data_IF_969806972780
#
_entry.id   IF_969806972780
#
_cell.length_a   1.000
_cell.length_b   1.000
_cell.length_c   1.000
_cell.angle_alpha   90.00
_cell.angle_beta   90.00
_cell.angle_gamma   90.00
#
_symmetry.space_group_name_H-M   'P 1'
#
loop_
_entity.id
_entity.type
_entity.pdbx_description
1 polymer ?
#
# COMPACT_ATOMS: atom_id res chain seq x y z
N UNK A 1 -17.20 -9.67 -6.35
CA UNK A 1 -16.73 -8.36 -5.57
C UNK A 1 -16.00 -7.55 -6.01
N UNK A 2 -15.77 -6.36 -6.22
CA UNK A 2 -15.09 -5.67 -6.99
C UNK A 2 -14.95 -4.92 -5.56
N UNK A 3 -13.68 -4.65 -5.06
CA UNK A 3 -12.90 -4.08 -3.89
C UNK A 3 -12.50 -2.75 -4.86
N UNK A 4 -13.32 -1.80 -4.52
CA UNK A 4 -13.14 -0.32 -5.14
C UNK A 4 -12.30 0.04 -4.53
N UNK A 5 -11.82 -0.25 -3.15
CA UNK A 5 -10.86 0.59 -2.51
C UNK A 5 -9.88 0.25 -3.05
N UNK A 6 -9.41 -1.33 -3.39
CA UNK A 6 -8.30 -1.89 -3.79
C UNK A 6 -7.82 -1.68 -5.08
N UNK A 7 -9.16 -0.81 -5.96
CA UNK A 7 -8.82 -0.37 -7.62
C UNK A 7 -8.50 1.15 -7.15
N UNK A 8 -8.83 2.10 -6.29
CA UNK A 8 -8.50 3.39 -5.56
C UNK A 8 -7.31 2.93 -5.08
N UNK A 9 -6.84 2.48 -4.29
CA UNK A 9 -5.12 2.23 -3.92
C UNK A 9 -4.26 1.81 -4.87
N UNK A 10 -4.62 0.98 -5.68
CA UNK A 10 -3.84 0.55 -7.24
C UNK A 10 -4.11 1.80 -8.50
N UNK A 11 -4.83 2.59 -8.19
CA UNK A 11 -5.12 3.72 -9.36
C UNK A 11 -3.78 4.74 -8.58
N UNK A 12 -3.36 5.02 -7.11
CA UNK A 12 -2.71 6.09 -6.37
C UNK A 12 -1.47 5.50 -6.60
N UNK A 13 -1.38 4.00 -5.95
CA UNK A 13 -0.06 3.47 -6.54
C UNK A 13 0.69 3.70 -7.85
N UNK A 14 0.02 3.44 -8.87
CA UNK A 14 0.28 3.52 -10.02
C UNK A 14 1.02 5.12 -10.59
N UNK A 15 0.26 6.22 -9.99
CA UNK A 15 0.38 7.44 -10.40
C UNK A 15 1.71 8.01 -9.31
N UNK A 16 2.08 7.66 -8.21
CA UNK A 16 2.84 8.36 -7.54
C UNK A 16 3.72 6.93 -7.30
N UNK A 17 3.52 5.99 -7.03
CA UNK A 17 4.82 5.08 -6.27
C UNK A 17 5.65 4.07 -7.99
N UNK A 18 4.77 4.27 -9.07
CA UNK A 18 5.08 3.51 -10.60
C UNK A 18 4.63 1.93 -10.25
N UNK A 19 4.06 1.61 -9.18
CA UNK A 19 3.68 0.36 -8.73
C UNK A 19 1.84 -0.21 -9.25
N UNK A 20 2.21 -0.98 -10.41
CA UNK A 20 1.17 -1.86 -11.78
C UNK A 20 0.38 -2.49 -10.79
N UNK A 21 0.80 -3.19 -9.99
CA UNK A 21 0.23 -4.61 -9.20
C UNK A 21 0.61 -4.95 -7.94
N UNK A 22 -0.39 -5.81 -7.14
CA UNK A 22 0.18 -5.87 -5.97
C UNK A 22 0.03 -7.23 -5.78
N UNK A 23 0.23 -7.77 -7.06
CA UNK A 23 0.79 -9.71 -7.21
C UNK A 23 1.88 -9.59 -6.40
N UNK A 24 1.70 -10.61 -5.57
CA UNK A 24 2.92 -11.70 -5.37
C UNK A 24 3.86 -12.68 -6.44
N UNK A 25 4.59 -12.34 -6.92
CA UNK A 25 5.04 -13.37 -7.78
C UNK A 25 6.09 -14.19 -7.20
N UNK A 26 6.67 -13.90 -6.13
CA UNK A 26 7.45 -15.04 -5.43
C UNK A 26 9.24 -14.28 -6.11
N UNK A 27 9.14 -13.02 -6.98
CA UNK A 27 10.13 -12.78 -7.62
C UNK A 27 10.63 -11.57 -6.83
N UNK A 28 11.69 -11.28 -6.25
CA UNK A 28 12.36 -10.05 -5.42
C UNK A 28 12.12 -8.87 -6.48
N UNK A 29 12.75 -9.26 -7.96
CA UNK A 29 12.77 -8.18 -8.47
C UNK A 29 11.36 -7.45 -9.28
N UNK A 30 10.54 -8.28 -9.27
CA UNK A 30 8.96 -7.79 -9.15
C UNK A 30 7.93 -7.09 -8.13
N UNK A 31 8.64 -7.58 -7.30
CA UNK A 31 7.87 -7.53 -5.96
C UNK A 31 7.99 -6.63 -4.33
N UNK A 32 9.73 -6.19 -4.79
CA UNK A 32 10.17 -5.10 -4.70
C UNK A 32 10.24 -3.94 -5.26
N UNK A 33 9.73 -2.40 -4.46
CA UNK A 33 10.19 -1.58 -5.72
C UNK A 33 11.08 -0.29 -4.87
N UNK A 34 11.99 -0.21 -5.83
CA UNK A 34 12.93 1.15 -5.23
C UNK A 34 11.72 2.32 -5.03
N UNK A 35 11.62 3.16 -4.28
CA UNK A 35 10.94 4.39 -4.30
C UNK A 35 11.34 5.28 -3.14
N UNK A 36 11.17 6.81 -3.50
CA UNK A 36 11.37 7.59 -2.88
C UNK A 36 10.22 7.84 -1.73
N UNK A 37 11.40 8.44 -0.67
CA UNK A 37 10.44 8.49 0.68
C UNK A 37 9.53 9.67 0.36
N UNK A 38 9.64 10.70 -0.56
CA UNK A 38 9.12 11.67 -1.42
C UNK A 38 7.52 11.01 -1.53
N UNK A 39 7.43 10.15 -2.65
CA UNK A 39 6.66 10.09 -2.87
C UNK A 39 6.12 8.93 -2.41
N UNK A 40 6.20 8.12 -1.45
CA UNK A 40 5.84 7.79 -0.75
C UNK A 40 4.92 8.48 0.63
N UNK A 41 5.27 9.49 0.93
CA UNK A 41 4.60 10.69 1.73
C UNK A 41 3.05 11.29 0.59
N UNK A 42 3.57 11.52 -0.78
CA UNK A 42 2.71 12.20 -2.21
C UNK A 42 1.57 11.14 -1.57
N UNK A 43 1.89 9.53 -2.26
CA UNK A 43 0.80 9.10 -2.15
C UNK A 43 -0.15 8.46 -0.70
N UNK A 44 0.63 8.66 0.49
CA UNK A 44 -0.29 9.03 1.65
C UNK A 44 -1.53 9.68 1.88
N UNK A 45 -0.97 11.30 1.63
CA UNK A 45 -1.67 11.84 1.38
C UNK A 45 -2.86 12.07 0.47
N UNK A 46 -2.24 11.39 -0.94
CA UNK A 46 -3.57 11.20 -2.05
C UNK A 46 -4.54 10.13 -1.26
N UNK A 47 -4.11 9.57 -0.97
CA UNK A 47 -5.12 8.34 -0.54
C UNK A 47 -5.95 9.20 1.03
N UNK A 48 -5.43 9.70 1.65
CA UNK A 48 -6.27 10.76 2.93
C UNK A 48 -7.39 11.60 1.76
N UNK A 49 -6.75 12.52 1.20
CA UNK A 49 -7.69 12.89 0.09
C UNK A 49 -8.78 12.46 -0.23
N UNK A 50 -8.17 11.06 -0.96
CA UNK A 50 -9.61 10.24 -1.39
C UNK A 50 -10.32 9.25 -0.28
N UNK A 51 -10.16 10.04 0.97
CA UNK A 51 -11.04 8.86 2.21
C UNK A 51 -10.22 7.86 2.57
N UNK A 52 -9.32 7.19 2.40
CA UNK A 52 -8.80 5.92 2.47
C UNK A 52 -8.03 6.15 4.15
N UNK A 53 -9.09 6.25 5.34
CA UNK A 53 -8.64 6.28 6.71
C UNK A 53 -8.37 5.16 7.10
N UNK A 54 -6.91 4.86 7.68
CA UNK A 54 -6.64 3.33 8.20
C UNK A 54 -7.41 3.80 9.66
N UNK A 55 -8.67 3.15 9.21
CA UNK A 55 -8.98 2.71 11.12
C UNK A 55 -7.67 1.92 11.66
N UNK A 56 -7.62 3.02 13.14
CA UNK A 56 -7.14 1.96 14.03
C UNK A 56 -7.25 0.56 14.25
N UNK A 57 -8.11 -0.28 13.40
CA UNK A 57 -8.54 -1.69 13.70
C UNK A 57 -8.60 -2.46 12.28
N UNK A 58 -7.10 -2.86 12.23
CA UNK A 58 -6.81 -4.43 11.42
C UNK A 58 -5.91 -4.76 12.31
N UNK A 59 -6.48 -5.76 13.26
CA UNK A 59 -5.71 -6.75 14.26
C UNK A 59 -3.86 -6.81 13.52
N UNK A 60 -2.99 -5.95 13.77
CA UNK A 60 -1.71 -6.95 14.22
C UNK A 60 -1.73 -8.22 14.78
N UNK A 61 -1.47 -8.96 14.44
CA UNK A 61 -1.67 -9.99 15.62
C UNK A 61 -0.47 -9.28 16.58
N UNK A 62 -0.37 -9.21 17.49
CA UNK A 62 1.00 -9.44 18.47
C UNK A 62 1.99 -10.06 17.95
N UNK A 63 3.08 -9.66 17.22
CA UNK A 63 4.33 -10.65 17.81
C UNK A 63 4.83 -10.18 19.33
N UNK A 64 4.50 -11.14 20.13
CA UNK A 64 4.43 -11.60 21.64
C UNK A 64 5.60 -11.91 21.23
N UNK A 65 7.13 -11.52 21.02
CA UNK A 65 8.30 -12.36 21.22
C UNK A 65 8.55 -11.76 22.97
N UNK A 66 8.15 -13.68 23.39
CA UNK A 66 8.45 -13.86 24.43
C UNK A 66 9.79 -14.32 24.82
N UNK A 67 10.96 -13.55 25.57
CA UNK A 67 12.14 -13.76 25.57
C UNK A 67 12.65 -14.12 27.10
#
# INVERSE_FOLDING_TARGET
>A
MHDERLELLLAISRRTLGIERFELTGKQTADFHLVSAEDVGRALETAYDAGLIIGHRMGRPECTQES
#
